data_IF_676711984495
#
_entry.id   IF_676711984495
#
_cell.length_a   1.000
_cell.length_b   1.000
_cell.length_c   1.000
_cell.angle_alpha   90.00
_cell.angle_beta   90.00
_cell.angle_gamma   90.00
#
_symmetry.space_group_name_H-M   'P 1'
#
loop_
_entity.id
_entity.type
_entity.pdbx_description
1 polymer ?
#
# COMPACT_ATOMS: atom_id res chain seq x y z
N UNK A 1 -3.88 -10.68 5.24
CA UNK A 1 -5.04 -10.78 4.02
C UNK A 1 -6.24 -9.85 4.95
N UNK A 2 -6.77 -8.98 3.85
CA UNK A 2 -8.22 -7.59 4.22
C UNK A 2 -9.17 -9.00 4.33
N UNK A 3 -9.45 -9.71 2.76
CA UNK A 3 -10.09 -10.79 2.13
C UNK A 3 -9.94 -11.96 2.14
N UNK A 4 -8.89 -12.41 2.17
CA UNK A 4 -8.10 -13.47 1.81
C UNK A 4 -7.43 -14.68 2.99
N UNK A 5 -6.91 -15.43 3.15
CA UNK A 5 -5.77 -16.37 4.16
C UNK A 5 -4.58 -16.53 3.86
N UNK A 6 -3.84 -16.03 5.20
CA UNK A 6 -4.15 -16.10 6.41
C UNK A 6 -5.05 -14.44 6.39
N UNK A 7 -6.06 -14.53 7.73
CA UNK A 7 -7.03 -12.80 7.86
C UNK A 7 -6.00 -12.23 8.79
N UNK A 8 -6.01 -10.57 8.78
CA UNK A 8 -5.78 -9.99 9.96
C UNK A 8 -6.15 -10.66 10.95
N UNK A 9 -7.10 -11.05 11.39
CA UNK A 9 -7.43 -11.77 12.58
C UNK A 9 -6.42 -12.54 13.36
N UNK A 10 -6.45 -14.11 12.09
CA UNK A 10 -5.76 -15.21 12.43
C UNK A 10 -4.18 -14.82 12.56
N UNK A 11 -3.54 -13.67 11.56
CA UNK A 11 -2.25 -13.41 12.00
C UNK A 11 -1.91 -12.56 13.57
N UNK A 12 -3.12 -11.93 13.59
CA UNK A 12 -2.52 -11.13 15.06
C UNK A 12 -2.98 -12.34 16.20
N UNK A 13 -3.63 -13.22 15.94
CA UNK A 13 -3.87 -14.26 17.12
C UNK A 13 -2.66 -15.28 17.10
N UNK A 14 -1.96 -15.28 16.28
CA UNK A 14 -0.66 -15.71 16.04
C UNK A 14 0.01 -15.10 16.81
N UNK A 15 0.31 -13.57 16.72
CA UNK A 15 2.02 -12.49 17.15
C UNK A 15 0.95 -12.70 18.44
N UNK A 16 -0.38 -13.05 19.19
CA UNK A 16 -0.81 -13.04 20.45
C UNK A 16 -0.07 -14.61 21.27
N UNK A 17 -0.08 -14.95 20.33
CA UNK A 17 0.27 -16.46 20.83
C UNK A 17 1.78 -16.60 21.27
N UNK A 18 2.51 -16.15 20.48
CA UNK A 18 4.12 -15.75 20.57
C UNK A 18 4.95 -14.77 20.96
N UNK A 19 3.35 -14.12 21.92
CA UNK A 19 3.86 -13.19 22.89
C UNK A 19 4.53 -11.66 21.72
N UNK A 20 4.26 -11.62 20.43
CA UNK A 20 4.90 -10.30 19.73
C UNK A 20 4.72 -9.06 20.37
N UNK A 21 5.29 -8.13 21.00
CA UNK A 21 5.19 -6.58 21.57
C UNK A 21 5.10 -5.73 20.36
N UNK A 22 5.79 -5.73 19.40
CA UNK A 22 6.02 -4.88 18.41
C UNK A 22 5.72 -4.87 17.26
N UNK A 23 4.56 -4.49 16.44
CA UNK A 23 3.87 -4.86 15.32
C UNK A 23 4.04 -3.86 14.55
N UNK A 24 4.77 -4.04 13.75
CA UNK A 24 4.56 -3.03 12.03
C UNK A 24 3.50 -3.46 11.01
N UNK A 25 2.67 -2.65 10.84
CA UNK A 25 1.82 -2.87 9.67
C UNK A 25 2.01 -2.25 8.61
N UNK A 26 2.44 -2.97 7.40
CA UNK A 26 2.56 -2.59 6.21
C UNK A 26 2.30 -3.08 5.38
N UNK A 27 0.51 -2.28 4.84
CA UNK A 27 0.10 -2.50 3.80
C UNK A 27 0.46 -2.73 2.65
N UNK A 28 0.85 -3.29 1.59
CA UNK A 28 1.37 -3.32 0.29
C UNK A 28 0.69 -2.95 -0.74
N UNK A 29 0.12 -1.34 -0.31
CA UNK A 29 -0.59 -0.43 -1.12
C UNK A 29 0.87 0.84 -1.39
N UNK A 30 1.24 0.74 -2.40
CA UNK A 30 2.23 1.99 -2.23
C UNK A 30 1.35 3.86 -1.98
N UNK A 31 -0.03 3.31 -2.53
CA UNK A 31 -0.72 4.56 -3.22
C UNK A 31 -2.22 4.39 -1.54
N UNK A 32 -1.75 5.38 -0.83
CA UNK A 32 -3.18 5.26 0.44
C UNK A 32 -4.06 5.21 -0.13
N UNK A 33 -5.59 4.90 -0.37
CA UNK A 33 -6.54 4.66 -0.58
C UNK A 33 -7.83 4.32 0.66
N UNK A 34 -8.53 4.86 0.86
CA UNK A 34 -9.72 4.38 2.04
C UNK A 34 -9.90 3.47 1.41
N UNK A 35 -10.63 2.39 0.27
CA UNK A 35 -11.09 0.92 0.51
C UNK A 35 -9.80 -0.25 0.39
N UNK A 36 -8.56 0.29 0.40
CA UNK A 36 -7.64 -0.92 0.80
C UNK A 36 -6.38 -0.46 2.23
N UNK A 37 -5.97 0.90 2.07
CA UNK A 37 -5.10 1.15 3.48
C UNK A 37 -5.94 1.52 4.63
N UNK A 38 -7.15 2.55 4.83
CA UNK A 38 -7.84 2.55 5.48
C UNK A 38 -8.65 1.57 6.23
N UNK A 39 -9.05 0.55 5.63
CA UNK A 39 -9.45 -0.84 5.43
C UNK A 39 -9.26 -1.76 6.10
N UNK A 40 -7.72 -1.81 5.90
CA UNK A 40 -6.59 -2.62 6.50
C UNK A 40 -6.46 -2.14 8.06
N UNK A 41 -6.32 -0.97 8.44
CA UNK A 41 -6.38 0.20 9.72
C UNK A 41 -7.56 -0.57 10.68
N UNK A 42 -8.81 -0.36 10.04
CA UNK A 42 -10.10 -0.71 10.88
C UNK A 42 -9.95 -2.18 10.96
N UNK A 43 -9.61 -3.33 10.01
CA UNK A 43 -9.62 -4.29 10.52
C UNK A 43 -8.77 -4.63 11.62
N UNK A 44 -7.30 -4.07 11.71
CA UNK A 44 -6.65 -4.12 13.11
C UNK A 44 -6.84 -3.97 14.22
N UNK A 45 -7.45 -2.63 14.16
CA UNK A 45 -8.31 -1.97 15.17
C UNK A 45 -9.45 -2.12 15.70
N UNK A 46 -10.68 -3.02 14.71
CA UNK A 46 -11.23 -3.93 15.56
C UNK A 46 -10.81 -5.07 16.07
N UNK A 47 -9.64 -5.70 15.68
CA UNK A 47 -8.97 -7.17 16.66
C UNK A 47 -8.74 -6.58 17.55
N UNK A 48 -8.04 -5.50 18.09
CA UNK A 48 -7.01 -4.26 19.25
C UNK A 48 -8.18 -3.80 19.78
N UNK A 49 -9.87 -3.80 19.83
CA UNK A 49 -10.69 -3.02 20.48
C UNK A 49 -11.25 -4.56 21.26
N UNK A 50 -10.31 -5.79 20.74
CA UNK A 50 -11.17 -7.06 21.78
C UNK A 50 -10.30 -7.38 22.66
N UNK A 51 -9.33 -7.25 22.63
CA UNK A 51 -8.41 -7.33 23.68
C UNK A 51 -7.61 -6.58 24.92
N UNK A 52 -7.47 -7.02 25.59
CA UNK A 52 -7.18 -6.62 27.26
C UNK A 52 -5.92 -5.73 27.44
N UNK A 53 -4.87 -6.81 26.64
CA UNK A 53 -3.18 -6.09 26.42
C UNK A 53 -3.05 -5.48 24.91
N UNK A 54 -2.33 -4.17 25.04
CA UNK A 54 -2.17 -3.55 24.20
C UNK A 54 -0.58 -3.80 23.65
N UNK A 55 -0.03 -3.79 22.33
CA UNK A 55 1.39 -4.26 22.00
C UNK A 55 1.67 -2.87 21.20
N UNK A 56 2.89 -2.43 21.19
CA UNK A 56 3.62 -1.51 20.12
C UNK A 56 3.01 -1.58 18.75
N UNK A 57 2.06 -0.62 18.16
CA UNK A 57 1.80 -0.78 16.80
C UNK A 57 2.24 0.54 15.94
N UNK A 58 2.51 0.44 14.91
CA UNK A 58 3.50 0.97 14.22
C UNK A 58 2.38 0.70 12.40
N UNK A 59 1.86 1.92 12.04
CA UNK A 59 1.19 1.67 10.94
C UNK A 59 1.92 2.55 9.72
N UNK A 60 1.71 2.23 8.54
CA UNK A 60 2.69 2.50 7.36
C UNK A 60 1.79 2.87 6.71
N UNK A 61 1.02 4.28 6.57
CA UNK A 61 0.06 4.74 5.65
C UNK A 61 0.24 4.68 4.02
N UNK A 62 1.39 4.95 3.38
CA UNK A 62 1.94 4.38 2.25
C UNK A 62 3.55 5.34 2.31
N UNK A 63 4.12 4.63 0.90
CA UNK A 63 4.98 4.61 0.26
C UNK A 63 5.55 5.19 -1.33
N UNK A 64 4.43 5.54 -1.76
CA UNK A 64 4.10 5.36 -3.27
C UNK A 64 5.12 6.61 -4.06
N UNK A 65 5.67 7.21 -3.10
CA UNK A 65 6.87 8.34 -3.91
C UNK A 65 8.59 8.24 -2.79
N UNK A 66 8.65 7.04 -2.28
CA UNK A 66 9.41 6.63 -1.10
C UNK A 66 10.80 6.37 -2.49
N UNK A 67 11.83 6.79 -2.57
CA UNK A 67 12.72 6.64 -3.44
C UNK A 67 12.95 5.30 -3.80
N UNK A 68 13.23 4.15 -2.74
CA UNK A 68 13.77 3.03 -3.38
C UNK A 68 12.47 2.51 -4.48
N UNK A 69 10.93 2.62 -3.69
CA UNK A 69 9.46 2.03 -4.64
C UNK A 69 9.94 2.66 -6.00
N UNK A 70 10.07 3.98 -6.40
CA UNK A 70 10.21 4.68 -7.87
C UNK A 70 11.30 3.89 -8.28
N UNK A 71 12.53 3.57 -7.70
CA UNK A 71 13.57 3.29 -8.04
C UNK A 71 13.55 1.97 -8.93
N UNK A 72 12.83 1.07 -8.06
CA UNK A 72 12.16 -0.04 -8.52
C UNK A 72 11.06 -0.28 -9.54
N UNK A 73 9.90 0.53 -9.88
CA UNK A 73 9.78 0.81 -11.10
C UNK A 73 10.13 1.30 -12.08
N UNK A 74 11.16 1.93 -11.81
CA UNK A 74 11.78 2.68 -13.16
C UNK A 74 12.70 1.25 -13.76
N UNK A 75 13.20 0.77 -12.77
CA UNK A 75 14.39 -0.55 -13.34
C UNK A 75 13.41 -1.87 -13.55
N UNK A 76 12.26 -1.94 -13.65
CA UNK A 76 10.99 -2.67 -13.94
C UNK A 76 10.44 -1.76 -15.51
N UNK A 77 10.38 -0.89 -15.54
CA UNK A 77 10.35 -0.16 -16.81
C UNK A 77 11.18 -0.45 -17.87
N UNK A 78 12.63 -0.52 -17.56
CA UNK A 78 13.94 -0.03 -18.28
C UNK A 78 13.85 -1.67 -18.93
N UNK A 79 14.20 -2.78 -18.04
CA UNK A 79 13.88 -4.31 -18.03
C UNK A 79 13.31 -4.90 -18.83
N UNK A 80 11.88 -4.20 -19.31
CA UNK A 80 10.83 -4.63 -20.33
C UNK A 80 11.58 -3.91 -21.87
N UNK A 81 12.25 -2.52 -21.74
CA UNK A 81 12.18 -1.86 -22.92
C UNK A 81 13.85 -2.13 -23.36
N UNK A 82 14.71 -2.82 -22.28
CA UNK A 82 16.24 -4.11 -22.82
C UNK A 82 15.68 -5.10 -23.57
N UNK A 83 14.55 -5.82 -22.77
CA UNK A 83 14.19 -6.93 -23.52
C UNK A 83 12.84 -7.09 -24.96
N UNK A 84 12.19 -6.09 -25.02
CA UNK A 84 11.26 -5.62 -26.13
C UNK A 84 11.21 -4.51 -26.70
N UNK A 85 12.33 -3.65 -26.31
CA UNK A 85 12.89 -2.13 -27.36
C UNK A 85 11.92 -1.34 -26.40
N UNK A 86 12.30 0.13 -26.86
CA UNK A 86 11.75 1.25 -26.30
C UNK A 86 10.20 1.90 -26.73
N UNK A 87 9.27 1.91 -26.21
CA UNK A 87 8.09 2.04 -27.41
C UNK A 87 7.85 3.67 -27.04
N UNK A 88 6.79 4.01 -28.12
CA UNK A 88 6.47 5.31 -28.32
C UNK A 88 5.65 5.86 -27.28
N UNK A 89 5.47 5.10 -26.52
CA UNK A 89 4.48 5.55 -25.27
C UNK A 89 4.40 4.88 -24.00
N UNK A 90 4.64 5.71 -22.90
CA UNK A 90 4.66 4.61 -21.67
C UNK A 90 3.24 4.56 -20.99
N UNK A 91 2.11 3.47 -20.77
CA UNK A 91 1.21 4.15 -20.11
C UNK A 91 1.10 3.78 -18.58
N UNK A 92 0.82 4.01 -17.71
CA UNK A 92 0.52 3.96 -16.25
C UNK A 92 -1.06 4.01 -15.69
N UNK A 93 -1.05 2.64 -15.58
CA UNK A 93 -2.99 1.77 -15.65
C UNK A 93 -3.19 2.08 -14.16
N UNK A 94 -3.87 2.74 -13.59
CA UNK A 94 -4.25 2.43 -12.29
C UNK A 94 -5.47 1.83 -11.95
N UNK A 95 -5.92 1.45 -10.81
CA UNK A 95 -7.80 0.94 -10.23
C UNK A 95 -8.31 2.15 -10.19
N UNK A 96 -9.07 2.35 -11.47
CA UNK A 96 -10.26 3.72 -10.67
C UNK A 96 -10.98 3.47 -9.39
N UNK A 97 -11.08 4.52 -8.65
CA UNK A 97 -12.17 5.16 -7.97
C UNK A 97 -13.28 5.97 -8.08
N UNK A 98 -14.23 5.82 -7.25
CA UNK A 98 -15.61 6.94 -7.53
C UNK A 98 -14.81 8.13 -7.10
N UNK A 99 -15.28 8.95 -8.19
CA UNK A 99 -14.97 10.33 -7.86
C UNK A 99 -15.51 10.73 -6.26
N UNK A 100 -16.46 10.95 -5.52
CA UNK A 100 -16.66 10.89 -4.40
C UNK A 100 -15.66 10.95 -3.22
N UNK A 101 -14.61 9.93 -3.46
CA UNK A 101 -13.50 9.83 -2.78
C UNK A 101 -13.02 10.54 -2.31
N UNK A 102 -11.77 11.41 -3.60
CA UNK A 102 -11.02 12.26 -4.03
C UNK A 102 -12.14 13.78 -3.10
N UNK A 103 -13.23 14.05 -3.54
CA UNK A 103 -14.15 15.01 -2.75
C UNK A 103 -13.95 15.29 -1.32
N UNK A 104 -14.17 14.03 -0.88
CA UNK A 104 -14.16 13.36 0.63
C UNK A 104 -11.99 13.41 1.06
N UNK A 105 -11.56 13.63 0.24
CA UNK A 105 -10.10 13.98 0.43
C UNK A 105 -9.26 12.60 0.60
N UNK A 106 -9.60 11.66 0.50
CA UNK A 106 -8.79 10.84 -0.31
C UNK A 106 -7.93 11.15 -1.29
N UNK A 107 -6.47 10.57 -0.74
CA UNK A 107 -5.16 10.87 -1.16
C UNK A 107 -5.15 10.27 -2.54
N UNK A 108 -5.60 8.73 -2.80
CA UNK A 108 -4.86 8.13 -3.79
C UNK A 108 -4.97 8.52 -5.00
N UNK A 109 -5.77 9.20 -5.82
CA UNK A 109 -5.67 10.12 -6.95
C UNK A 109 -4.36 10.87 -7.47
N UNK A 110 -4.38 11.90 -5.88
CA UNK A 110 -3.04 12.34 -6.05
C UNK A 110 -1.86 11.34 -6.04
N UNK A 111 -1.99 10.50 -5.44
CA UNK A 111 -0.53 9.72 -5.02
C UNK A 111 -0.01 8.68 -6.54
N UNK A 112 -1.42 7.93 -7.09
CA UNK A 112 -1.35 7.63 -8.55
C UNK A 112 -0.24 8.47 -9.44
N UNK A 113 -0.92 10.23 -9.62
CA UNK A 113 -0.21 11.21 -10.29
C UNK A 113 1.09 10.70 -10.01
N UNK A 114 1.41 11.37 -8.40
CA UNK A 114 2.87 11.32 -8.03
C UNK A 114 3.57 10.29 -8.75
N UNK A 115 3.08 9.02 -8.39
CA UNK A 115 4.35 7.97 -8.31
C UNK A 115 4.58 7.83 -10.04
N UNK A 116 3.48 8.05 -10.82
CA UNK A 116 3.96 7.81 -12.66
C UNK A 116 4.38 9.45 -12.79
N UNK A 117 4.32 10.15 -12.15
CA UNK A 117 5.52 11.38 -12.40
C UNK A 117 6.65 11.14 -12.00
N UNK A 118 7.22 10.75 -10.66
CA UNK A 118 8.50 10.87 -10.35
C UNK A 118 8.69 9.57 -10.90
N UNK A 119 8.25 8.54 -10.98
CA UNK A 119 8.46 7.30 -12.31
C UNK A 119 9.34 7.58 -13.72
N UNK A 120 8.05 8.68 -14.45
CA UNK A 120 8.55 9.33 -15.54
C UNK A 120 9.81 9.82 -15.66
N UNK A 121 10.20 10.91 -14.94
CA UNK A 121 11.00 11.68 -14.76
C UNK A 121 12.41 11.09 -13.62
N UNK A 122 12.30 9.98 -13.67
CA UNK A 122 14.10 8.87 -13.53
C UNK A 122 14.33 8.24 -14.62
N UNK A 123 13.48 8.15 -15.82
CA UNK A 123 13.03 7.07 -16.55
C UNK A 123 14.03 7.61 -17.92
#
# INVERSE_FOLDING_TARGET
MRYGSPSIKEAMDIFKKEKISKILVFPLYPQAGSPTTSSTFDAVTDYLRNISWMPDLRFVSGYHDHNAYISALVRSVNNSFNEHGRPDKLIFSFHGMPYRYLEKGDPYYCFCHKTARLTGEKN
#
